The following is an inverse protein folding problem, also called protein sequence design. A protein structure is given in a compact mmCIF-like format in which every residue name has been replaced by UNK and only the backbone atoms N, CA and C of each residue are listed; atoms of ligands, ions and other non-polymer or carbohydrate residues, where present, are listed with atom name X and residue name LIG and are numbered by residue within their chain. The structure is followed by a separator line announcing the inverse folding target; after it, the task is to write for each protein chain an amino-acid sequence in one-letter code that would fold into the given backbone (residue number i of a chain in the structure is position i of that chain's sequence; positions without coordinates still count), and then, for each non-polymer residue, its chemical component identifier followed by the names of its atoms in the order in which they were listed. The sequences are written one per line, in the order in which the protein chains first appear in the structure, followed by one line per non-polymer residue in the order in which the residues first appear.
data_IF_345649663960
#
_entry.id   IF_345649663960
#
_cell.length_a   1.000
_cell.length_b   1.000
_cell.length_c   1.000
_cell.angle_alpha   90.00
_cell.angle_beta   90.00
_cell.angle_gamma   90.00
#
_symmetry.space_group_name_H-M   'P 1'
#
loop_
_entity.id
_entity.type
_entity.pdbx_description
1 polymer ?
#
# COMPACT_ATOMS: atom_id res chain seq x y z
N UNK A 1 8.72 39.67 -13.99
CA UNK A 1 7.32 39.25 -13.46
C UNK A 1 6.65 38.38 -13.90
N UNK A 2 6.73 37.40 -13.30
CA UNK A 2 5.69 35.93 -13.62
C UNK A 2 3.94 36.48 -13.83
N UNK A 3 3.90 36.51 -15.28
CA UNK A 3 2.43 36.21 -16.11
C UNK A 3 1.62 35.34 -15.46
N UNK A 4 0.73 35.82 -15.25
CA UNK A 4 -0.30 34.48 -14.54
C UNK A 4 -1.35 34.52 -15.79
N UNK A 5 -1.52 32.90 -15.66
CA UNK A 5 -1.38 32.44 -17.01
C UNK A 5 -3.42 33.12 -17.31
N UNK A 6 -3.91 33.77 -18.60
CA UNK A 6 -4.92 34.27 -19.26
C UNK A 6 -6.23 33.31 -19.21
N UNK A 7 -5.84 32.09 -18.97
CA UNK A 7 -7.25 31.30 -18.54
C UNK A 7 -6.55 30.23 -17.43
N UNK A 8 -8.13 30.03 -16.25
CA UNK A 8 -7.61 28.67 -15.94
C UNK A 8 -8.26 27.79 -16.17
N UNK A 9 -7.54 26.59 -15.82
CA UNK A 9 -8.20 25.46 -16.25
C UNK A 9 -9.84 24.98 -15.72
N UNK A 10 -10.53 24.50 -16.47
CA UNK A 10 -11.75 24.52 -16.31
C UNK A 10 -12.06 23.59 -15.23
N UNK A 11 -12.98 24.41 -13.39
CA UNK A 11 -12.94 23.75 -12.45
C UNK A 11 -13.55 22.50 -12.20
N UNK A 12 -14.62 22.19 -13.63
CA UNK A 12 -15.06 20.77 -13.50
C UNK A 12 -14.26 20.14 -13.84
N UNK A 13 -13.04 20.39 -14.62
CA UNK A 13 -12.21 19.25 -14.68
C UNK A 13 -10.77 19.35 -13.71
N UNK A 14 -10.83 20.11 -12.55
CA UNK A 14 -10.22 20.36 -11.59
C UNK A 14 -9.65 19.03 -11.16
N UNK A 15 -8.64 18.58 -10.24
CA UNK A 15 -8.57 17.09 -9.96
C UNK A 15 -9.27 17.09 -8.58
N UNK A 16 -9.04 18.40 -7.93
CA UNK A 16 -9.87 18.66 -6.37
C UNK A 16 -11.14 18.29 -6.37
N UNK A 17 -12.46 19.08 -7.43
CA UNK A 17 -13.37 18.67 -7.72
C UNK A 17 -13.76 17.32 -8.22
N UNK A 18 -13.51 16.83 -9.01
CA UNK A 18 -13.18 15.51 -9.55
C UNK A 18 -12.89 14.41 -8.53
N UNK A 19 -12.58 14.78 -7.46
CA UNK A 19 -12.46 14.07 -6.06
C UNK A 19 -13.61 13.98 -5.21
N UNK A 20 -14.07 15.60 -5.22
CA UNK A 20 -15.11 15.76 -4.47
C UNK A 20 -16.44 15.69 -4.39
N UNK A 21 -16.64 16.09 -5.62
CA UNK A 21 -17.96 15.97 -6.35
C UNK A 21 -18.64 14.64 -6.43
N UNK A 22 -17.94 13.73 -6.55
CA UNK A 22 -18.25 12.01 -7.02
C UNK A 22 -17.24 11.33 -5.88
N UNK A 23 -17.39 12.10 -4.73
CA UNK A 23 -16.75 11.30 -3.11
C UNK A 23 -16.88 9.70 -3.46
N UNK A 24 -18.43 9.53 -2.80
CA UNK A 24 -19.09 8.37 -3.22
C UNK A 24 -18.97 7.47 -4.42
N UNK A 25 -18.94 7.90 -5.36
CA UNK A 25 -18.56 6.77 -6.18
C UNK A 25 -16.86 6.87 -6.76
N UNK A 26 -16.40 7.50 -6.48
CA UNK A 26 -14.97 7.04 -6.48
C UNK A 26 -14.56 6.02 -5.26
N UNK A 27 -14.86 6.53 -4.02
CA UNK A 27 -15.15 5.65 -2.82
C UNK A 27 -15.51 4.31 -3.49
N UNK A 28 -16.61 4.38 -3.39
CA UNK A 28 -17.45 2.47 -4.05
C UNK A 28 -16.15 1.97 -5.28
N UNK A 29 -15.87 2.62 -6.52
CA UNK A 29 -15.01 2.30 -7.42
C UNK A 29 -14.26 1.72 -7.01
N UNK A 30 -13.02 2.74 -6.40
CA UNK A 30 -12.09 1.68 -5.42
C UNK A 30 -12.23 0.50 -4.71
N UNK A 31 -12.91 0.78 -4.15
CA UNK A 31 -13.55 -0.96 -3.16
C UNK A 31 -13.94 -1.84 -4.44
N UNK A 32 -14.74 -1.52 -5.11
CA UNK A 32 -15.34 -2.67 -6.01
C UNK A 32 -14.27 -3.31 -6.97
N UNK A 33 -13.04 -2.52 -7.53
CA UNK A 33 -12.02 -2.77 -8.51
C UNK A 33 -10.99 -3.60 -7.35
N UNK A 34 -11.04 -3.09 -6.02
CA UNK A 34 -10.17 -4.25 -5.42
C UNK A 34 -10.69 -5.32 -4.76
N UNK A 35 -11.77 -5.40 -4.32
CA UNK A 35 -12.50 -6.97 -4.07
C UNK A 35 -12.45 -7.87 -5.58
N UNK A 36 -12.89 -7.18 -6.45
CA UNK A 36 -12.51 -7.83 -7.75
C UNK A 36 -11.27 -8.53 -8.21
N UNK A 37 -10.53 -7.33 -8.21
CA UNK A 37 -8.73 -8.22 -7.67
C UNK A 37 -8.25 -9.23 -6.80
N UNK A 38 -8.83 -8.99 -5.82
CA UNK A 38 -8.73 -9.92 -4.49
C UNK A 38 -9.22 -11.21 -4.49
N UNK A 39 -10.50 -11.37 -5.10
CA UNK A 39 -11.20 -12.58 -5.89
C UNK A 39 -10.67 -13.16 -7.08
N UNK A 40 -10.05 -12.26 -7.60
CA UNK A 40 -9.46 -13.20 -8.86
C UNK A 40 -8.32 -13.77 -8.72
N UNK A 41 -6.82 -13.11 -7.80
CA UNK A 41 -5.79 -13.68 -7.47
C UNK A 41 -6.39 -14.55 -6.36
N UNK A 42 -7.12 -14.81 -5.59
CA UNK A 42 -7.47 -15.99 -4.94
C UNK A 42 -8.29 -17.08 -6.00
N UNK A 43 -8.92 -17.01 -6.83
CA UNK A 43 -9.01 -18.02 -7.67
C UNK A 43 -8.45 -18.30 -8.57
N UNK A 44 -6.91 -17.92 -9.03
CA UNK A 44 -5.68 -18.23 -9.26
C UNK A 44 -4.70 -18.90 -8.61
N UNK A 45 -5.03 -20.06 -8.87
CA UNK A 45 -3.72 -21.22 -7.96
C UNK A 45 -3.01 -20.87 -8.02
N UNK A 46 -2.28 -21.26 -6.89
CA UNK A 46 -0.31 -20.80 -6.93
C UNK A 46 -0.06 -21.13 -7.95
N UNK A 47 1.31 -20.17 -8.45
CA UNK A 47 2.08 -20.95 -9.84
C UNK A 47 2.68 -22.06 -8.84
N UNK A 48 2.74 -23.70 -9.50
CA UNK A 48 3.26 -24.41 -8.80
C UNK A 48 4.89 -24.19 -9.25
N UNK A 49 5.90 -24.44 -8.59
CA UNK A 49 7.24 -24.48 -8.84
C UNK A 49 7.69 -23.48 -10.00
N UNK A 50 7.71 -22.14 -9.57
CA UNK A 50 9.35 -22.03 -10.48
C UNK A 50 10.46 -21.05 -9.34
N UNK A 51 11.15 -22.26 -9.10
CA UNK A 51 12.11 -22.21 -8.69
C UNK A 51 13.32 -21.35 -10.22
N UNK A 52 13.07 -20.62 -10.79
CA UNK A 52 14.26 -19.22 -11.13
C UNK A 52 14.31 -18.09 -10.66
N UNK A 53 15.56 -18.45 -10.34
CA UNK A 53 16.17 -17.72 -9.90
C UNK A 53 16.73 -16.09 -10.60
N UNK A 54 14.88 -15.25 -10.53
CA UNK A 54 14.80 -14.03 -10.99
C UNK A 54 16.26 -12.90 -9.96
N UNK A 55 17.13 -12.54 -10.52
CA UNK A 55 18.02 -11.72 -9.57
C UNK A 55 16.62 -11.23 -8.66
N UNK A 56 16.42 -11.28 -7.22
CA UNK A 56 16.03 -10.75 -6.40
C UNK A 56 16.09 -8.91 -6.29
N UNK A 57 15.44 -8.43 -7.58
CA UNK A 57 14.98 -6.77 -7.72
C UNK A 57 15.18 -6.73 -5.64
N UNK A 58 16.36 -5.19 -5.71
CA UNK A 58 16.49 -5.16 -4.03
C UNK A 58 15.70 -4.27 -3.96
N UNK A 59 14.45 -4.14 -2.66
CA UNK A 59 13.92 -2.88 -2.76
C UNK A 59 13.87 -2.24 -1.26
N UNK A 60 14.53 -0.89 -1.35
CA UNK A 60 15.04 0.06 -0.43
C UNK A 60 15.64 -1.18 0.59
N UNK A 61 17.24 -1.19 -0.65
CA UNK A 61 18.00 -1.96 0.41
C UNK A 61 17.97 -3.65 1.14
N UNK A 62 16.76 -3.78 0.64
CA UNK A 62 16.22 -5.05 0.85
C UNK A 62 15.37 -5.20 2.20
N UNK A 63 15.14 -4.41 2.92
CA UNK A 63 13.91 -4.02 3.92
C UNK A 63 12.90 -4.28 3.54
N UNK A 64 12.30 -3.71 1.78
CA UNK A 64 10.87 -4.11 1.51
C UNK A 64 10.72 -5.10 0.60
N UNK A 65 9.37 -5.70 0.35
CA UNK A 65 8.83 -7.26 -0.60
C UNK A 65 8.61 -6.37 -2.06
N UNK A 66 8.73 -7.11 -2.98
CA UNK A 66 8.10 -6.85 -4.43
C UNK A 66 6.82 -6.11 -4.47
N UNK A 67 5.59 -5.94 -3.16
CA UNK A 67 4.53 -5.06 -2.62
C UNK A 67 4.82 -3.98 -2.03
N UNK A 68 5.88 -3.09 -2.00
CA UNK A 68 6.50 -2.46 -0.96
C UNK A 68 5.89 -2.54 -0.03
N UNK A 69 5.66 -3.17 1.02
CA UNK A 69 5.25 -3.46 2.08
C UNK A 69 7.19 -3.72 3.37
N UNK A 70 7.40 -3.01 4.09
CA UNK A 70 8.23 -3.83 4.76
C UNK A 70 8.34 -5.37 5.18
N UNK A 71 9.49 -5.89 5.37
CA UNK A 71 9.36 -7.51 5.40
C UNK A 71 9.93 -7.43 7.48
N UNK A 72 8.64 -7.53 7.38
CA UNK A 72 8.07 -7.49 9.19
C UNK A 72 9.31 -8.31 9.73
N UNK A 73 9.94 -8.42 10.69
CA UNK A 73 10.69 -9.56 11.47
C UNK A 73 10.31 -9.23 12.99
N UNK A 74 9.84 -10.48 13.69
CA UNK A 74 9.79 -10.54 14.54
C UNK A 74 11.33 -10.02 15.78
N UNK A 75 11.07 -9.80 16.77
CA UNK A 75 12.35 -9.33 17.89
C UNK A 75 12.90 -8.37 17.17
N UNK A 76 12.91 -7.62 16.16
CA UNK A 76 13.42 -6.22 15.13
C UNK A 76 13.03 -5.24 16.15
N UNK A 77 14.36 -4.28 16.91
CA UNK A 77 14.14 -3.57 17.58
C UNK A 77 14.29 -1.89 16.69
N UNK A 78 13.01 -1.29 16.19
CA UNK A 78 13.33 0.02 16.25
C UNK A 78 13.68 1.45 17.03
N UNK A 79 15.02 1.88 17.02
CA UNK A 79 15.23 3.04 17.31
C UNK A 79 15.45 2.83 19.03
N UNK A 80 15.77 1.36 19.25
CA UNK A 80 15.45 0.70 20.24
C UNK A 80 14.87 1.41 21.57
N UNK A 81 13.66 1.11 20.48
CA UNK A 81 12.33 1.59 21.47
C UNK A 81 11.56 0.63 21.35
N UNK A 82 10.84 0.53 20.52
CA UNK A 82 9.97 -0.70 19.84
C UNK A 82 10.57 -2.24 19.36
N UNK A 83 9.92 -2.97 20.16
CA UNK A 83 10.58 -4.13 19.56
C UNK A 83 9.18 -4.76 19.15
N UNK A 84 9.31 -5.18 17.72
CA UNK A 84 8.03 -5.77 17.07
C UNK A 84 7.87 -6.94 17.14
N UNK A 85 6.47 -7.44 18.09
CA UNK A 85 6.11 -8.10 18.17
C UNK A 85 5.59 -9.34 17.12
N UNK A 86 4.48 -9.05 16.35
CA UNK A 86 3.42 -9.73 15.28
C UNK A 86 3.01 -8.70 14.55
N UNK A 87 2.65 -9.15 13.40
CA UNK A 87 2.43 -8.72 12.07
C UNK A 87 0.46 -9.15 12.60
N UNK A 88 -0.19 -8.26 12.69
CA UNK A 88 -1.53 -7.83 13.71
C UNK A 88 -2.64 -7.33 12.18
N UNK A 89 -2.17 -6.78 10.97
CA UNK A 89 -2.90 -6.09 9.98
C UNK A 89 -2.43 -6.31 8.95
N UNK A 90 -2.70 -6.55 7.71
CA UNK A 90 -2.75 -6.07 6.48
C UNK A 90 -3.63 -5.02 5.31
N UNK A 91 -3.20 -4.20 4.82
CA UNK A 91 -4.50 -3.64 4.22
C UNK A 91 -3.78 -2.81 2.88
N UNK A 92 -4.67 -2.18 2.20
CA UNK A 92 -4.23 -1.53 1.03
C UNK A 92 -3.12 -0.30 1.57
N UNK A 93 -3.08 0.21 2.45
CA UNK A 93 -2.12 1.16 2.98
C UNK A 93 -0.98 0.31 3.40
N UNK A 94 -1.12 -0.23 3.45
CA UNK A 94 0.46 -1.38 4.14
C UNK A 94 0.33 -2.32 5.29
N UNK A 95 1.48 -2.35 6.29
CA UNK A 95 1.13 -3.66 7.44
C UNK A 95 0.53 -2.76 8.55
N UNK A 96 0.28 -3.16 9.79
CA UNK A 96 0.11 -2.97 10.96
C UNK A 96 0.84 -4.18 11.86
N UNK A 97 1.78 -3.48 12.50
CA UNK A 97 2.74 -5.27 13.87
C UNK A 97 2.07 -4.39 15.14
N UNK A 98 1.90 -4.86 16.03
CA UNK A 98 2.10 -5.21 17.68
C UNK A 98 3.43 -4.95 18.38
N UNK A 99 3.49 -3.75 19.03
CA UNK A 99 4.96 -3.78 19.23
C UNK A 99 4.97 -4.50 20.45
N UNK A 100 5.99 -5.28 21.23
CA UNK A 100 6.05 -5.21 22.72
C UNK A 100 6.07 -3.82 23.33
N UNK A 101 4.87 -4.25 24.68
CA UNK A 101 5.00 -3.30 25.78
C UNK A 101 4.90 -4.48 26.97
N UNK A 102 4.82 -3.93 27.97
CA UNK A 102 5.22 -4.65 29.07
C UNK A 102 3.54 -5.53 29.21
N UNK A 103 3.72 -6.77 29.16
CA UNK A 103 2.59 -7.69 29.30
C UNK A 103 2.04 -7.32 31.05
N UNK A 104 0.68 -6.41 30.99
CA UNK A 104 0.14 -5.75 32.54
C UNK A 104 -0.63 -7.37 32.55
#
# INVERSE_FOLDING_TARGET
HLRIPPSFRDPASAPLRKLSVDLIKTYKHINEVYYTKKKRRAQQVPPEDSSTKKERKVYNDGYDDDNYDYIVKNGEKWLDRYEIDSLIGKGSFGQVSGHGGEKV
#
